data_IF_466950882817
#
_entry.id   IF_466950882817
#
_cell.length_a   1.000
_cell.length_b   1.000
_cell.length_c   1.000
_cell.angle_alpha   90.00
_cell.angle_beta   90.00
_cell.angle_gamma   90.00
#
_symmetry.space_group_name_H-M   'P 1'
#
loop_
_entity.id
_entity.type
_entity.pdbx_description
1 polymer ?
#
# COMPACT_ATOMS: atom_id res chain seq x y z
N UNK A 1 5.28 17.81 -9.61
CA UNK A 1 5.83 16.18 -9.16
C UNK A 1 4.89 15.34 -10.71
N UNK A 2 5.56 15.07 -11.59
CA UNK A 2 4.38 13.68 -12.73
C UNK A 2 3.64 13.08 -11.78
N UNK A 3 2.94 12.44 -11.82
CA UNK A 3 1.70 11.32 -11.27
C UNK A 3 2.80 9.97 -11.70
N UNK A 4 3.23 9.26 -10.33
CA UNK A 4 3.75 8.03 -11.43
C UNK A 4 2.37 7.54 -11.08
N UNK A 5 2.40 6.66 -12.12
CA UNK A 5 0.83 5.20 -12.65
C UNK A 5 1.62 4.41 -12.04
N UNK A 6 1.26 3.26 -10.85
CA UNK A 6 1.74 1.60 -10.31
C UNK A 6 0.44 1.49 -11.52
N UNK A 7 1.00 -0.20 -12.42
CA UNK A 7 -0.03 -1.33 -12.51
C UNK A 7 -0.58 -2.03 -11.05
N UNK A 8 0.03 -1.89 -10.62
CA UNK A 8 -1.05 -2.31 -9.36
C UNK A 8 -0.90 -1.67 -7.71
N UNK A 9 -1.80 -1.55 -7.17
CA UNK A 9 -1.46 -1.72 -5.53
C UNK A 9 -2.02 -3.01 -4.74
N UNK A 10 -1.06 -2.99 -3.82
CA UNK A 10 -1.27 -3.94 -2.42
C UNK A 10 -1.63 -3.42 -1.45
N UNK A 11 -2.15 -4.25 -0.90
CA UNK A 11 -2.41 -3.60 0.84
C UNK A 11 -2.23 -5.08 1.81
N UNK A 12 -1.90 -4.91 2.97
CA UNK A 12 -1.89 -5.71 3.92
C UNK A 12 -3.28 -5.83 4.45
N UNK A 13 -3.67 -7.40 4.76
CA UNK A 13 -5.40 -7.74 5.41
C UNK A 13 -5.05 -7.29 7.19
N UNK A 14 -4.19 -6.87 7.37
CA UNK A 14 -4.24 -6.22 8.76
C UNK A 14 -4.53 -4.39 8.76
N UNK A 15 -3.74 -3.70 7.47
CA UNK A 15 -3.66 -3.16 7.11
C UNK A 15 -5.42 -2.36 6.90
N UNK A 16 -5.77 -3.39 6.08
CA UNK A 16 -7.40 -2.69 5.29
C UNK A 16 -8.24 -3.15 6.68
N UNK A 17 -8.30 -4.23 7.23
CA UNK A 17 -9.13 -4.62 8.51
C UNK A 17 -8.36 -3.11 9.34
N UNK A 18 -7.38 -2.27 9.67
CA UNK A 18 -7.30 -1.13 10.38
C UNK A 18 -8.02 0.31 9.87
N UNK A 19 -7.91 0.35 8.72
CA UNK A 19 -8.71 1.27 8.04
C UNK A 19 -9.88 1.12 7.76
N UNK A 20 -10.58 -0.09 7.99
CA UNK A 20 -12.46 -0.39 7.91
C UNK A 20 -13.18 0.28 10.10
N UNK A 21 -11.92 -0.61 10.71
CA UNK A 21 -12.17 -0.09 11.95
C UNK A 21 -12.11 1.19 12.81
N UNK A 22 -11.22 2.54 12.12
CA UNK A 22 -10.79 3.37 12.02
C UNK A 22 -12.30 4.62 12.12
N UNK A 23 -12.92 4.85 13.13
CA UNK A 23 -13.75 5.86 13.31
C UNK A 23 -13.51 7.34 12.35
N UNK A 24 -12.24 7.75 11.84
CA UNK A 24 -11.90 8.61 11.03
C UNK A 24 -11.05 8.21 10.16
N UNK A 25 -11.51 8.72 8.83
CA UNK A 25 -10.41 8.66 7.43
C UNK A 25 -9.35 9.55 7.22
N UNK A 26 -8.15 9.41 6.74
CA UNK A 26 -7.04 9.94 6.62
C UNK A 26 -7.17 10.54 4.90
N UNK A 27 -6.55 11.87 4.79
CA UNK A 27 -6.90 11.92 3.31
C UNK A 27 -6.93 11.10 2.00
N UNK A 28 -5.89 10.28 2.07
CA UNK A 28 -5.79 9.05 0.93
C UNK A 28 -6.75 8.40 1.37
N UNK A 29 -7.42 7.63 2.23
CA UNK A 29 -8.34 6.52 2.18
C UNK A 29 -9.26 6.86 2.18
N UNK A 30 -9.86 7.78 2.11
CA UNK A 30 -10.70 8.43 1.73
C UNK A 30 -11.25 7.95 -0.21
N UNK A 31 -10.22 7.99 -0.87
CA UNK A 31 -9.84 7.21 -2.28
C UNK A 31 -9.05 6.56 -2.65
N UNK A 32 -8.85 5.54 -1.68
CA UNK A 32 -7.40 4.47 -1.71
C UNK A 32 -8.06 3.51 -1.99
N UNK A 33 -8.22 2.73 -3.02
CA UNK A 33 -8.27 1.58 -3.67
C UNK A 33 -7.45 0.69 -4.14
N UNK A 34 -6.96 -1.05 -3.17
CA UNK A 34 -6.28 -1.59 -3.49
C UNK A 34 -6.56 -3.00 -4.20
N UNK A 35 -5.93 -3.19 -5.42
CA UNK A 35 -6.49 -4.39 -6.47
C UNK A 35 -6.07 -5.73 -5.54
N UNK A 36 -5.02 -5.67 -4.80
CA UNK A 36 -4.76 -6.34 -3.52
C UNK A 36 -4.66 -6.70 -2.21
N UNK A 37 -5.35 -7.31 -1.46
CA UNK A 37 -5.40 -7.68 -0.28
C UNK A 37 -4.57 -9.16 -0.38
N UNK A 38 -3.05 -8.85 0.52
CA UNK A 38 -2.54 -9.99 0.72
C UNK A 38 -2.04 -10.02 2.15
N UNK A 39 -2.30 -11.48 2.36
CA UNK A 39 -1.80 -12.15 3.79
C UNK A 39 -0.69 -11.61 4.68
N UNK A 40 -0.58 -12.64 6.17
CA UNK A 40 1.09 -12.07 6.37
C UNK A 40 2.28 -12.84 6.11
N UNK A 41 1.89 -13.68 4.81
CA UNK A 41 3.25 -14.21 4.05
C UNK A 41 3.98 -12.99 3.55
N UNK A 42 3.60 -11.34 3.40
CA UNK A 42 3.82 -10.39 2.71
C UNK A 42 4.61 -9.23 4.46
N UNK A 43 5.62 -9.53 4.40
CA UNK A 43 6.01 -8.81 5.60
C UNK A 43 6.72 -7.32 4.62
N UNK A 44 5.36 -6.04 5.05
CA UNK A 44 5.92 -4.98 4.82
C UNK A 44 6.32 -4.31 5.20
N UNK A 45 6.71 -4.83 6.66
CA UNK A 45 7.84 -3.88 7.12
C UNK A 45 9.57 -3.95 6.71
N UNK A 46 9.54 -5.53 5.85
CA UNK A 46 11.40 -5.76 5.43
C UNK A 46 10.78 -5.49 4.14
N UNK A 47 9.13 -4.99 3.61
CA UNK A 47 9.71 -4.99 1.80
C UNK A 47 10.33 -3.71 1.67
N UNK A 48 10.76 -4.11 0.18
CA UNK A 48 11.53 -3.15 -0.73
C UNK A 48 11.44 -2.75 -1.83
N UNK A 49 11.79 -1.63 -2.61
CA UNK A 49 11.52 -1.26 -3.52
C UNK A 49 12.83 -1.96 -4.63
N UNK A 50 12.14 -3.14 -5.69
CA UNK A 50 12.30 -3.71 -6.56
C UNK A 50 12.63 -5.64 -6.12
N UNK A 51 11.70 -5.81 -4.60
CA UNK A 51 11.61 -7.34 -4.32
C UNK A 51 10.69 -7.08 -5.47
N UNK A 52 10.22 -8.48 -5.20
CA UNK A 52 8.92 -9.43 -6.42
C UNK A 52 8.04 -10.25 -5.44
N UNK A 53 6.99 -9.59 -5.20
CA UNK A 53 5.78 -9.89 -4.57
C UNK A 53 4.70 -11.34 -5.47
N UNK A 54 4.37 -12.09 -4.87
CA UNK A 54 3.38 -13.00 -5.20
C UNK A 54 2.06 -12.52 -4.83
N UNK A 55 0.80 -12.06 -6.05
CA UNK A 55 -0.12 -11.65 -5.95
C UNK A 55 -1.18 -12.04 -7.21
N UNK A 56 -2.09 -12.73 -6.40
CA UNK A 56 -2.96 -13.68 -7.39
C UNK A 56 -2.78 -14.47 -8.34
N UNK A 57 -1.37 -15.39 -7.76
CA UNK A 57 -0.71 -15.98 -9.06
C UNK A 57 0.28 -15.06 -10.09
N UNK A 58 0.10 -13.66 -9.71
CA UNK A 58 1.13 -12.84 -10.35
C UNK A 58 2.55 -12.32 -9.92
N UNK A 59 3.20 -12.35 -10.31
CA UNK A 59 4.74 -11.60 -9.71
C UNK A 59 4.88 -10.10 -9.84
N UNK A 60 4.52 -9.48 -9.01
CA UNK A 60 4.48 -7.81 -8.72
C UNK A 60 6.08 -7.57 -8.52
N UNK A 61 6.68 -6.48 -8.99
CA UNK A 61 7.95 -6.11 -8.57
C UNK A 61 7.46 -4.50 -7.81
N UNK A 62 7.97 -4.38 -6.55
CA UNK A 62 7.95 -3.67 -6.10
C UNK A 62 8.45 -2.32 -6.73
N UNK A 63 7.81 -0.91 -6.64
CA UNK A 63 8.35 0.21 -6.62
C UNK A 63 7.84 1.36 -5.87
N UNK A 64 7.25 1.17 -4.88
CA UNK A 64 7.04 1.87 -3.88
C UNK A 64 6.34 1.09 -2.31
N UNK A 65 7.29 1.16 -1.37
CA UNK A 65 6.37 0.64 -0.14
C UNK A 65 5.76 2.15 0.86
N UNK A 66 4.70 1.88 1.17
CA UNK A 66 4.11 2.79 1.96
C UNK A 66 3.28 3.85 1.29
N UNK A 67 2.99 4.70 1.92
CA UNK A 67 2.32 6.13 0.85
C UNK A 67 2.99 6.98 1.97
N UNK A 68 3.53 7.93 1.60
CA UNK A 68 4.14 9.56 2.25
C UNK A 68 2.80 10.01 2.62
N UNK A 69 3.11 10.38 3.70
CA UNK A 69 1.40 11.63 4.23
C UNK A 69 1.40 12.72 3.34
N UNK A 70 0.28 14.01 3.16
CA UNK A 70 0.10 14.91 2.57
C UNK A 70 -0.63 15.59 3.81
N UNK A 71 0.62 17.29 3.95
CA UNK A 71 0.32 18.22 4.49
C UNK A 71 -1.45 19.16 3.99
N UNK A 72 -1.77 18.83 5.57
CA UNK A 72 -3.27 18.38 5.67
C UNK A 72 -4.25 17.61 5.89
N UNK A 73 -3.32 15.99 6.33
CA UNK A 73 -3.90 15.16 6.55
C UNK A 73 -4.55 15.45 8.12
N UNK A 74 -5.53 15.19 8.49
CA UNK A 74 -6.11 15.50 9.84
C UNK A 74 -5.72 14.20 10.51
N UNK A 75 -5.17 13.02 9.85
CA UNK A 75 -4.60 11.90 10.83
C UNK A 75 -2.81 12.49 10.99
N UNK A 76 -2.54 12.89 10.16
CA UNK A 76 -1.17 13.41 10.43
C UNK A 76 -1.02 14.38 10.96
N UNK A 77 -1.93 15.62 11.29
CA UNK A 77 -2.41 16.81 12.19
C UNK A 77 -2.53 16.38 13.70
N UNK A 78 -2.96 15.18 13.69
CA UNK A 78 -3.43 14.68 14.96
C UNK A 78 -2.30 13.10 15.69
N UNK A 79 -1.31 13.50 14.83
CA UNK A 79 -0.38 12.59 15.42
C UNK A 79 -1.65 11.08 15.25
N UNK A 80 -2.11 10.28 14.39
CA UNK A 80 -3.17 8.94 14.93
C UNK A 80 -2.03 8.22 13.57
N UNK A 81 -1.69 7.36 13.81
CA UNK A 81 -1.12 6.52 12.73
C UNK A 81 -2.08 5.80 12.17
N UNK A 82 -1.54 6.18 10.41
CA UNK A 82 -2.24 6.05 9.24
C UNK A 82 -1.42 4.49 8.69
N UNK A 83 -2.77 3.75 8.60
CA UNK A 83 -2.44 1.79 8.26
C UNK A 83 -1.75 2.19 6.64
N UNK A 84 -1.95 2.81 5.92
CA UNK A 84 -1.50 3.31 4.36
C UNK A 84 0.09 3.56 4.43
N UNK A 85 0.92 4.25 5.84
CA UNK A 85 1.98 4.69 5.58
C UNK A 85 3.03 3.14 5.61
N UNK A 86 2.81 2.30 6.18
CA UNK A 86 3.72 1.34 6.43
C UNK A 86 2.98 -0.53 5.97
N UNK A 87 2.02 0.09 5.60
CA UNK A 87 0.90 -1.33 5.14
C UNK A 87 0.59 -1.76 3.76
N UNK A 88 1.08 -0.66 3.14
CA UNK A 88 0.38 -0.98 1.71
C UNK A 88 1.85 -0.38 0.37
N UNK A 89 1.68 -1.03 -0.12
CA UNK A 89 3.14 -1.12 -2.13
C UNK A 89 2.10 -0.63 -2.94
N UNK A 90 3.03 -0.32 -3.84
CA UNK A 90 3.05 -0.22 -4.96
C UNK A 90 4.05 -0.90 -5.99
N UNK A 91 3.39 -1.08 -7.44
CA UNK A 91 4.37 -1.97 -7.98
C UNK A 91 3.56 -2.48 -9.56
N UNK A 92 4.26 -2.78 -10.26
CA UNK A 92 4.30 -3.34 -11.70
C UNK A 92 4.16 -5.07 -12.26
N UNK A 93 2.91 -5.42 -12.69
CA UNK A 93 3.12 -6.76 -13.09
C UNK A 93 4.18 -7.19 -13.97
N UNK A 94 5.28 -8.40 -13.75
CA UNK A 94 6.14 -8.57 -14.13
C UNK A 94 5.87 -9.51 -15.30
N UNK A 95 6.20 -9.17 -16.54
CA UNK A 95 5.35 -10.09 -17.92
C UNK A 95 6.75 -10.98 -18.18
N UNK A 96 7.66 -11.03 -17.36
CA UNK A 96 8.39 -12.54 -17.78
C UNK A 96 7.44 -14.00 -17.05
N UNK A 97 7.65 -15.12 -18.36
CA UNK A 97 7.94 -16.26 -18.20
C UNK A 97 8.82 -16.75 -17.53
N UNK A 98 8.99 -17.88 -16.67
CA UNK A 98 10.70 -18.48 -16.66
C UNK A 98 9.63 -19.95 -17.20
#
# INVERSE_FOLDING_TARGET
MPKKHYGICLVSSQADAAMQALDRRGLCMRKFHADCIVGPEVDFAHLRVGDVVMCAGQRVVIEQVGKPCYQGCDLLAEAIPCPLKDGCAFGEIATWEV
#
